data_IF_644475393692
#
_entry.id   IF_644475393692
#
_cell.length_a   1.000
_cell.length_b   1.000
_cell.length_c   1.000
_cell.angle_alpha   90.00
_cell.angle_beta   90.00
_cell.angle_gamma   90.00
#
_symmetry.space_group_name_H-M   'P 1'
#
loop_
_entity.id
_entity.type
_entity.pdbx_description
1 polymer ?
#
# COMPACT_ATOMS: atom_id res chain seq x y z
N UNK A 1 30.21 0.10 22.58
CA UNK A 1 28.83 0.62 22.49
C UNK A 1 28.14 -1.14 22.62
N UNK A 2 27.15 -1.22 23.98
CA UNK A 2 26.34 -2.49 23.74
C UNK A 2 24.88 -1.99 23.94
N UNK A 3 24.83 -2.96 22.69
CA UNK A 3 23.54 -2.91 21.84
C UNK A 3 22.68 -4.68 22.69
N UNK A 4 21.33 -3.87 22.90
CA UNK A 4 20.59 -5.58 23.34
C UNK A 4 19.15 -5.18 23.07
N UNK A 5 18.71 -6.65 22.58
CA UNK A 5 17.41 -6.87 22.08
C UNK A 5 16.48 -7.77 23.17
N UNK A 6 15.13 -6.91 23.54
CA UNK A 6 14.32 -7.61 24.24
C UNK A 6 13.27 -8.16 23.47
N UNK A 7 13.00 -9.34 23.69
CA UNK A 7 12.05 -9.92 22.73
C UNK A 7 10.56 -9.43 23.79
N UNK A 8 10.58 -9.18 24.66
CA UNK A 8 8.55 -8.78 25.26
C UNK A 8 9.17 -7.42 24.66
N UNK A 9 9.60 -6.10 24.35
CA UNK A 9 9.51 -5.16 23.62
C UNK A 9 9.23 -4.98 22.55
N UNK A 10 10.01 -6.41 22.10
CA UNK A 10 10.54 -6.28 20.27
C UNK A 10 11.30 -5.10 19.40
N UNK A 11 12.16 -4.76 20.57
CA UNK A 11 12.96 -3.71 20.66
C UNK A 11 14.65 -3.54 21.00
N UNK A 12 15.33 -2.32 20.61
CA UNK A 12 16.51 -2.50 20.62
C UNK A 12 16.97 -1.69 21.73
N UNK A 13 17.91 -1.84 22.76
CA UNK A 13 17.81 -1.14 23.70
C UNK A 13 20.00 -0.56 23.37
N UNK A 14 20.06 0.63 23.90
CA UNK A 14 21.68 0.78 23.58
C UNK A 14 22.08 1.47 25.27
N UNK A 15 23.02 1.03 26.24
CA UNK A 15 23.37 1.35 27.22
C UNK A 15 23.87 2.47 27.21
N UNK A 16 24.12 3.38 26.46
CA UNK A 16 24.80 4.85 26.71
C UNK A 16 23.42 5.72 26.56
N UNK A 17 22.31 5.14 25.77
CA UNK A 17 20.91 6.21 25.61
C UNK A 17 19.80 5.57 26.82
N UNK A 18 19.67 4.46 26.96
CA UNK A 18 18.91 3.77 27.66
C UNK A 18 19.45 3.55 28.80
N UNK A 19 18.15 3.99 30.30
CA UNK A 19 19.02 3.81 31.58
C UNK A 19 18.41 2.72 32.19
N UNK A 20 17.14 2.16 31.32
CA UNK A 20 16.13 0.80 32.05
C UNK A 20 16.19 0.06 30.83
N UNK A 21 16.93 -0.98 30.60
CA UNK A 21 17.06 -2.20 29.36
C UNK A 21 16.58 -3.28 30.72
N UNK A 22 15.58 -3.60 29.93
CA UNK A 22 14.39 -5.26 30.26
C UNK A 22 15.48 -6.20 30.58
N UNK A 23 15.20 -7.20 31.78
CA UNK A 23 15.81 -8.57 32.29
C UNK A 23 15.90 -9.25 31.27
N UNK A 24 14.53 -9.53 30.56
CA UNK A 24 14.65 -10.41 29.21
C UNK A 24 15.80 -9.91 28.18
N UNK A 25 16.56 -8.68 28.00
CA UNK A 25 17.15 -8.42 27.57
C UNK A 25 18.23 -9.31 26.81
N UNK A 26 18.74 -9.16 25.66
CA UNK A 26 19.95 -10.29 24.95
C UNK A 26 20.96 -9.02 24.43
N UNK A 27 22.58 -9.42 24.77
CA UNK A 27 23.33 -8.53 24.24
C UNK A 27 23.69 -8.95 22.76
N UNK A 28 23.37 -7.88 21.95
CA UNK A 28 24.18 -8.39 20.38
C UNK A 28 24.97 -7.49 20.12
N UNK A 29 25.53 -7.40 19.12
CA UNK A 29 26.75 -6.79 18.29
C UNK A 29 26.07 -5.69 17.34
N UNK A 30 26.50 -4.42 17.51
CA UNK A 30 26.00 -3.67 17.04
C UNK A 30 26.20 -3.94 15.27
N UNK A 31 27.45 -4.72 14.72
CA UNK A 31 27.22 -4.94 13.35
C UNK A 31 25.44 -6.55 13.07
N UNK A 32 25.05 -6.97 14.19
CA UNK A 32 23.85 -7.65 14.18
C UNK A 32 22.72 -7.03 14.17
N UNK A 33 23.05 -5.67 15.19
CA UNK A 33 21.58 -5.12 15.05
C UNK A 33 21.20 -4.41 13.11
N UNK A 34 22.26 -3.58 12.53
CA UNK A 34 22.40 -3.18 11.57
C UNK A 34 22.24 -4.18 10.53
N UNK A 35 22.66 -5.57 10.30
CA UNK A 35 21.94 -6.72 9.92
C UNK A 35 20.21 -6.51 9.76
N UNK A 36 19.91 -7.12 10.96
CA UNK A 36 18.46 -6.98 11.85
C UNK A 36 17.36 -5.66 10.66
N UNK A 37 18.34 -4.49 10.90
CA UNK A 37 17.62 -3.44 10.40
C UNK A 37 17.50 -3.55 8.68
N UNK A 38 18.57 -4.39 8.38
CA UNK A 38 18.61 -3.48 6.85
C UNK A 38 17.31 -4.92 6.65
N UNK A 39 17.76 -6.52 7.31
CA UNK A 39 16.79 -7.23 6.61
C UNK A 39 15.04 -6.98 6.82
N UNK A 40 14.69 -5.99 7.81
CA UNK A 40 13.40 -5.37 8.19
C UNK A 40 13.25 -4.51 6.60
N UNK A 41 14.04 -3.66 5.97
CA UNK A 41 14.36 -2.92 5.11
C UNK A 41 14.04 -4.17 3.93
N UNK A 42 14.35 -5.64 3.72
CA UNK A 42 14.17 -6.45 2.75
C UNK A 42 12.65 -7.10 3.21
N UNK A 43 11.52 -6.52 3.67
CA UNK A 43 10.17 -7.02 3.97
C UNK A 43 10.35 -8.38 5.00
N UNK A 44 11.77 -8.27 5.61
CA UNK A 44 11.77 -9.35 6.35
C UNK A 44 11.37 -9.51 7.95
N UNK A 45 11.08 -10.10 9.14
CA UNK A 45 10.60 -9.53 10.05
C UNK A 45 11.74 -10.24 11.42
N UNK A 46 11.72 -9.60 12.39
CA UNK A 46 12.89 -10.20 13.22
C UNK A 46 12.04 -10.47 14.05
N UNK A 47 12.49 -12.34 14.44
CA UNK A 47 11.27 -13.15 15.27
C UNK A 47 12.44 -13.82 16.27
N UNK A 48 12.44 -13.99 17.35
CA UNK A 48 13.06 -14.39 18.76
C UNK A 48 12.74 -15.84 18.43
N UNK A 49 14.84 -16.16 18.64
CA UNK A 49 14.50 -17.74 19.06
C UNK A 49 14.24 -18.51 20.47
N UNK A 50 13.98 -19.67 20.68
CA UNK A 50 13.85 -20.14 22.21
C UNK A 50 14.72 -19.34 23.25
N UNK A 51 16.24 -19.24 23.23
CA UNK A 51 16.65 -18.54 23.51
C UNK A 51 16.79 -16.35 24.20
N UNK A 52 15.43 -16.57 23.21
CA UNK A 52 15.20 -15.05 23.27
C UNK A 52 16.23 -13.80 21.96
N UNK A 53 17.05 -14.68 21.44
CA UNK A 53 18.05 -14.34 20.39
C UNK A 53 17.34 -13.97 19.29
N UNK A 54 17.82 -12.52 18.63
CA UNK A 54 16.82 -11.94 17.42
C UNK A 54 17.28 -12.87 16.32
N UNK A 55 16.50 -13.37 15.31
CA UNK A 55 16.98 -13.98 14.15
C UNK A 55 16.13 -12.69 12.79
N UNK A 56 16.37 -12.98 11.54
CA UNK A 56 15.53 -13.00 10.52
C UNK A 56 14.80 -14.34 10.00
N UNK A 57 13.65 -13.62 10.16
CA UNK A 57 12.70 -14.54 9.32
C UNK A 57 11.63 -13.63 8.26
N UNK A 58 11.23 -14.44 6.95
CA UNK A 58 11.02 -14.10 5.95
C UNK A 58 9.33 -13.43 6.62
N UNK A 59 8.84 -12.47 6.03
CA UNK A 59 7.37 -12.46 6.73
C UNK A 59 6.85 -12.72 6.01
N UNK A 60 5.54 -14.08 6.78
CA UNK A 60 4.68 -14.24 6.33
C UNK A 60 3.91 -13.81 5.01
N UNK A 61 3.74 -14.72 4.51
CA UNK A 61 3.04 -14.30 3.20
C UNK A 61 1.59 -13.05 3.28
N UNK A 62 0.96 -12.21 3.19
CA UNK A 62 -0.26 -12.14 3.57
C UNK A 62 -1.27 -12.53 3.50
N UNK A 63 -1.99 -12.70 4.55
CA UNK A 63 -3.19 -13.70 4.18
C UNK A 63 -4.11 -13.61 2.91
N UNK A 64 -4.84 -14.44 2.69
CA UNK A 64 -6.04 -13.84 1.66
C UNK A 64 -7.11 -13.21 1.98
N UNK A 65 -7.42 -12.54 3.91
CA UNK A 65 -8.31 -12.21 4.33
C UNK A 65 -7.62 -10.65 4.43
N UNK A 66 -6.10 -10.61 4.55
CA UNK A 66 -5.73 -9.28 4.63
C UNK A 66 -5.41 -8.48 3.20
N UNK A 67 -5.38 -9.78 2.20
CA UNK A 67 -5.31 -9.27 0.86
C UNK A 67 -6.88 -8.45 0.40
N UNK A 68 -7.78 -9.40 0.60
CA UNK A 68 -9.33 -9.20 0.36
C UNK A 68 -9.44 -7.51 1.32
N UNK A 69 -8.64 -7.37 2.32
CA UNK A 69 -9.00 -6.13 3.53
C UNK A 69 -8.26 -4.80 2.68
N UNK A 70 -6.75 -5.23 2.29
CA UNK A 70 -6.67 -3.80 1.40
C UNK A 70 -7.25 -3.67 0.41
N UNK A 71 -7.99 -4.20 -0.66
CA UNK A 71 -8.80 -4.18 -1.61
C UNK A 71 -10.03 -3.73 -1.72
N UNK A 72 -11.10 -4.25 -0.17
CA UNK A 72 -11.68 -2.90 0.10
C UNK A 72 -11.68 -1.68 0.70
N UNK A 73 -10.04 -1.52 1.26
CA UNK A 73 -9.67 -0.69 1.68
C UNK A 73 -9.36 0.70 0.23
N UNK A 74 -9.04 -0.39 -0.69
CA UNK A 74 -8.71 0.47 -2.09
C UNK A 74 -9.77 0.46 -2.90
N UNK A 75 -10.83 -0.28 -2.99
CA UNK A 75 -12.55 0.27 -3.22
C UNK A 75 -12.72 1.49 -2.77
N UNK A 76 -12.72 1.44 -1.17
CA UNK A 76 -13.34 2.78 -0.49
C UNK A 76 -12.91 3.77 -0.99
N UNK A 77 -11.53 4.01 -1.12
CA UNK A 77 -10.35 5.03 -1.90
C UNK A 77 -10.87 5.63 -2.64
N UNK A 78 -11.19 4.72 -3.96
CA UNK A 78 -11.78 5.20 -4.91
C UNK A 78 -12.86 5.87 -5.02
N UNK A 79 -13.96 5.32 -4.67
CA UNK A 79 -15.34 5.91 -4.09
C UNK A 79 -15.15 7.16 -3.63
N UNK A 80 -14.45 7.33 -2.61
CA UNK A 80 -14.14 8.58 -2.24
C UNK A 80 -14.08 9.35 -2.66
N UNK A 81 -12.88 9.65 -3.57
CA UNK A 81 -12.38 10.15 -4.80
C UNK A 81 -13.18 10.67 -5.68
N UNK A 82 -14.17 9.61 -6.33
CA UNK A 82 -15.14 10.30 -7.32
C UNK A 82 -15.83 10.97 -6.82
N UNK A 83 -16.94 11.21 -5.25
CA UNK A 83 -17.89 11.32 -4.87
C UNK A 83 -18.16 12.88 -4.57
N UNK A 84 -16.89 14.08 -5.12
CA UNK A 84 -17.01 14.83 -5.27
C UNK A 84 -17.65 15.60 -6.48
N UNK A 85 -16.53 14.73 -7.31
CA UNK A 85 -17.20 14.58 -9.00
C UNK A 85 -18.65 14.63 -9.45
N UNK A 86 -19.37 13.27 -8.93
CA UNK A 86 -21.23 13.21 -8.90
C UNK A 86 -21.89 14.26 -7.84
N UNK A 87 -20.77 14.83 -6.74
CA UNK A 87 -22.02 15.61 -5.95
C UNK A 87 -21.78 16.80 -6.47
N UNK A 88 -20.73 17.45 -7.45
CA UNK A 88 -20.75 18.88 -8.19
C UNK A 88 -22.03 18.30 -9.50
N UNK A 89 -21.74 17.38 -10.26
CA UNK A 89 -22.26 17.37 -11.35
C UNK A 89 -23.85 17.35 -11.22
N UNK A 90 -24.06 16.74 -9.72
CA UNK A 90 -26.15 17.02 -8.88
C UNK A 90 -26.37 18.41 -8.73
N UNK A 91 -25.44 19.02 -8.40
CA UNK A 91 -25.63 20.66 -8.06
C UNK A 91 -25.86 21.14 -9.45
N UNK A 92 -24.81 21.38 -9.99
CA UNK A 92 -25.27 21.80 -10.99
C UNK A 92 -26.66 21.39 -12.26
N UNK A 93 -26.67 20.34 -12.34
CA UNK A 93 -27.91 20.24 -12.69
C UNK A 93 -29.18 20.90 -11.93
N UNK A 94 -29.20 20.90 -10.82
CA UNK A 94 -30.33 21.52 -10.02
C UNK A 94 -30.21 22.56 -10.03
N UNK A 95 -28.69 23.28 -10.01
CA UNK A 95 -28.99 25.27 -10.30
C UNK A 95 -29.24 25.08 -11.85
N UNK A 96 -29.85 24.08 -12.47
CA UNK A 96 -30.00 24.53 -13.88
C UNK A 96 -28.63 24.95 -14.96
N UNK A 97 -27.49 24.99 -14.25
CA UNK A 97 -26.31 25.26 -14.85
C UNK A 97 -25.50 24.44 -15.62
N UNK A 98 -24.60 24.77 -16.67
CA UNK A 98 -23.96 23.84 -17.54
C UNK A 98 -22.90 23.51 -16.78
N UNK A 99 -22.85 21.88 -17.29
CA UNK A 99 -22.17 21.02 -16.46
C UNK A 99 -20.53 20.86 -16.75
N UNK A 100 -19.95 20.86 -15.49
CA UNK A 100 -18.50 20.83 -16.08
C UNK A 100 -18.40 19.30 -16.55
N UNK A 101 -18.85 18.08 -16.10
CA UNK A 101 -19.05 17.02 -16.60
C UNK A 101 -19.82 16.37 -17.94
N UNK A 102 -19.25 15.98 -19.00
CA UNK A 102 -20.29 15.98 -19.79
C UNK A 102 -20.99 14.57 -19.42
N UNK A 103 -22.01 14.38 -19.94
CA UNK A 103 -23.34 13.46 -19.99
C UNK A 103 -22.65 11.91 -19.86
N UNK A 104 -21.76 11.48 -21.27
CA UNK A 104 -20.75 10.29 -21.24
C UNK A 104 -20.31 9.77 -20.04
N UNK A 105 -19.67 10.94 -19.91
CA UNK A 105 -18.08 10.90 -18.44
C UNK A 105 -19.51 10.49 -17.68
N UNK A 106 -20.10 11.18 -16.99
CA UNK A 106 -20.96 11.16 -16.20
C UNK A 106 -21.66 9.87 -15.58
N UNK A 107 -22.21 9.18 -17.17
CA UNK A 107 -22.67 7.42 -17.34
C UNK A 107 -21.48 6.90 -16.85
N UNK A 108 -19.98 7.17 -17.53
CA UNK A 108 -19.01 6.25 -17.31
C UNK A 108 -18.67 5.83 -16.11
N UNK A 109 -18.46 7.15 -15.52
CA UNK A 109 -18.27 7.16 -14.17
C UNK A 109 -19.40 6.15 -13.04
N UNK A 110 -20.65 6.86 -13.46
CA UNK A 110 -21.60 6.07 -12.25
C UNK A 110 -21.61 4.70 -12.78
N UNK A 111 -21.31 4.09 -14.00
CA UNK A 111 -20.86 2.55 -14.21
C UNK A 111 -20.03 2.06 -12.96
N UNK A 112 -18.84 2.94 -12.98
CA UNK A 112 -17.44 2.45 -12.64
C UNK A 112 -17.86 2.25 -11.17
N UNK A 113 -18.62 3.49 -10.84
CA UNK A 113 -18.51 3.13 -9.66
C UNK A 113 -19.56 1.89 -9.10
N UNK A 114 -20.33 1.61 -9.85
CA UNK A 114 -21.36 0.88 -9.56
C UNK A 114 -20.51 -0.97 -9.77
N UNK A 115 -19.90 -0.87 -10.61
CA UNK A 115 -18.91 -1.90 -10.74
C UNK A 115 -17.90 -2.13 -9.57
N UNK A 116 -17.15 -0.94 -8.68
CA UNK A 116 -16.85 -1.19 -7.48
C UNK A 116 -17.15 -1.49 -6.16
N UNK A 117 -18.80 -1.37 -6.55
CA UNK A 117 -19.57 -1.74 -5.63
C UNK A 117 -19.86 -2.97 -5.14
N UNK A 118 -19.85 -3.84 -6.40
CA UNK A 118 -20.01 -4.84 -7.15
C UNK A 118 -18.85 -5.79 -6.62
N UNK A 119 -17.54 -5.34 -7.10
CA UNK A 119 -16.64 -5.63 -7.30
C UNK A 119 -16.11 -6.98 -6.17
N UNK A 120 -16.38 -6.46 -4.75
CA UNK A 120 -16.03 -7.92 -3.35
C UNK A 120 -17.24 -8.72 -3.44
N UNK A 121 -17.97 -9.07 -4.48
CA UNK A 121 -18.91 -10.07 -4.96
C UNK A 121 -18.43 -10.64 -5.95
N UNK A 122 -17.48 -10.48 -6.63
CA UNK A 122 -16.86 -11.18 -7.81
C UNK A 122 -16.09 -12.33 -7.49
N UNK A 123 -16.19 -13.33 -7.81
CA UNK A 123 -15.88 -14.68 -7.90
C UNK A 123 -14.08 -14.45 -8.33
N UNK A 124 -13.56 -13.11 -9.01
CA UNK A 124 -12.06 -12.82 -8.94
C UNK A 124 -11.56 -11.87 -8.04
N UNK A 125 -12.32 -11.48 -7.08
CA UNK A 125 -11.56 -10.98 -6.15
C UNK A 125 -11.13 -11.34 -4.76
N UNK A 126 -9.88 -11.24 -4.51
CA UNK A 126 -9.21 -10.05 -4.62
C UNK A 126 -8.30 -9.88 -5.34
N UNK A 127 -7.97 -10.19 -6.52
CA UNK A 127 -7.35 -10.13 -8.13
C UNK A 127 -7.36 -8.81 -8.16
N UNK A 128 -5.77 -7.84 -8.34
CA UNK A 128 -5.32 -6.77 -8.74
C UNK A 128 -5.98 -6.57 -10.26
N UNK A 129 -5.04 -7.46 -10.99
CA UNK A 129 -5.48 -7.63 -12.09
C UNK A 129 -7.21 -7.32 -12.96
N UNK A 130 -7.77 -7.53 -11.62
CA UNK A 130 -9.27 -7.24 -12.19
C UNK A 130 -9.88 -6.10 -11.44
N UNK A 131 -9.21 -5.41 -10.66
CA UNK A 131 -10.08 -4.04 -10.27
C UNK A 131 -10.42 -3.20 -11.29
N UNK A 132 -11.66 -2.43 -11.58
CA UNK A 132 -12.47 -1.73 -11.85
C UNK A 132 -11.39 -1.01 -12.11
N UNK A 133 -11.41 -0.37 -13.57
CA UNK A 133 -10.82 0.94 -13.89
C UNK A 133 -11.66 1.90 -14.60
N UNK A 134 -11.38 3.30 -14.78
CA UNK A 134 -11.99 4.27 -14.80
C UNK A 134 -11.07 4.87 -15.61
N UNK A 135 -10.98 3.97 -16.79
CA UNK A 135 -10.25 4.99 -18.52
C UNK A 135 -11.41 5.95 -18.77
N UNK A 136 -11.71 6.97 -18.45
CA UNK A 136 -12.00 8.57 -19.01
C UNK A 136 -11.29 8.07 -20.85
N UNK A 137 -12.40 7.82 -21.55
CA UNK A 137 -12.21 8.06 -22.44
C UNK A 137 -12.08 9.78 -23.05
N UNK A 138 -10.40 9.83 -23.10
CA UNK A 138 -10.52 11.22 -23.14
C UNK A 138 -9.05 11.88 -22.67
N UNK A 139 -7.98 11.01 -22.27
CA UNK A 139 -6.55 11.31 -23.08
C UNK A 139 -5.99 10.05 -23.71
N UNK A 140 -5.90 10.27 -25.01
CA UNK A 140 -4.81 10.07 -25.53
C UNK A 140 -3.39 9.54 -25.27
N UNK A 141 -3.47 8.28 -25.48
CA UNK A 141 -2.12 7.82 -25.00
C UNK A 141 -0.93 8.56 -26.12
N UNK A 142 0.32 9.22 -25.03
CA UNK A 142 1.00 9.63 -25.78
C UNK A 142 1.90 8.49 -25.00
N UNK A 143 2.43 6.95 -26.27
CA UNK A 143 3.36 6.41 -25.90
C UNK A 143 4.94 7.10 -26.43
N UNK A 144 5.50 7.50 -25.54
CA UNK A 144 6.74 8.29 -25.87
C UNK A 144 7.67 7.08 -26.22
N UNK A 145 7.92 6.54 -27.59
CA UNK A 145 8.59 6.02 -27.55
C UNK A 145 10.52 6.14 -28.37
N UNK A 146 10.80 6.36 -26.55
CA UNK A 146 12.43 6.84 -27.03
C UNK A 146 13.18 6.49 -27.99
N UNK A 147 13.32 6.33 -29.40
CA UNK A 147 14.24 5.96 -30.06
C UNK A 147 15.83 6.28 -29.54
N UNK A 148 16.65 5.64 -29.23
CA UNK A 148 17.73 5.53 -29.11
C UNK A 148 18.25 5.38 -30.58
N UNK A 149 18.87 6.94 -30.77
CA UNK A 149 19.46 7.27 -32.08
C UNK A 149 20.96 6.97 -31.41
N UNK A 150 21.94 5.79 -32.17
CA UNK A 150 23.53 5.20 -31.97
C UNK A 150 24.11 6.15 -32.92
N UNK A 151 24.95 7.56 -32.30
CA UNK A 151 25.92 8.15 -32.91
C UNK A 151 27.62 7.11 -32.77
N UNK A 152 27.91 6.72 -33.98
CA UNK A 152 29.01 6.14 -34.41
C UNK A 152 29.89 7.52 -34.70
N UNK A 153 30.77 7.74 -34.13
CA UNK A 153 32.32 8.68 -34.62
C UNK A 153 33.66 7.88 -34.12
#
# INVERSE_FOLDING_TARGET
MKIYWSPSTQGFFDSRVNTVIPKDAVEISPAHRDELMDGCRRNQVIVCRANGFPILADAAPMTPEDLANAEREWRDAQLVKTDPLITRHRDELETMEKTTLSAENYTTLQQYRRDLRDWPSSTLFPAIANRPDWSVIGDTTVKKTRARKTVRQ
#
